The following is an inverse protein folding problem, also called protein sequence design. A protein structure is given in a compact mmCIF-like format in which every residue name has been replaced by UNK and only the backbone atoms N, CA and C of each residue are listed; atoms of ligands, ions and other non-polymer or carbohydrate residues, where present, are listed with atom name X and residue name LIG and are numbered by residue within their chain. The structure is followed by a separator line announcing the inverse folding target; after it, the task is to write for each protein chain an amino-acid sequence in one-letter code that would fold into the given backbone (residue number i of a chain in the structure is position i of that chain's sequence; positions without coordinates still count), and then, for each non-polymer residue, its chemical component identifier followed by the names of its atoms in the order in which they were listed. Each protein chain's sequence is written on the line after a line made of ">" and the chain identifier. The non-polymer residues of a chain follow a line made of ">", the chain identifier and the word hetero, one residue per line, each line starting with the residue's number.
data_IF_275239663701
#
_entry.id   IF_275239663701
#
_cell.length_a   1.000
_cell.length_b   1.000
_cell.length_c   1.000
_cell.angle_alpha   90.00
_cell.angle_beta   90.00
_cell.angle_gamma   90.00
#
_symmetry.space_group_name_H-M   'P 1'
#
loop_
_entity.id
_entity.type
_entity.pdbx_description
1 polymer ?
#
# COMPACT_ATOMS: atom_id res chain seq x y z
N UNK A 1 -8.63 12.28 -9.19
CA UNK A 1 -8.26 11.08 -9.50
C UNK A 1 -8.72 10.20 -10.40
N UNK A 2 -9.25 9.38 -10.81
CA UNK A 2 -9.94 8.67 -12.31
C UNK A 2 -9.88 7.03 -12.08
N UNK A 3 -11.11 6.78 -12.56
CA UNK A 3 -11.15 5.19 -12.78
C UNK A 3 -11.97 5.31 -14.02
N UNK A 4 -11.49 3.91 -15.12
CA UNK A 4 -12.23 3.70 -16.26
C UNK A 4 -13.53 2.82 -15.76
N UNK A 5 -14.40 3.72 -16.46
CA UNK A 5 -15.73 2.87 -16.35
C UNK A 5 -16.26 1.59 -17.55
N UNK A 6 -16.21 1.02 -16.58
CA UNK A 6 -16.55 -0.16 -17.71
C UNK A 6 -17.37 -0.72 -19.22
N UNK A 7 -19.15 0.66 -18.94
CA UNK A 7 -19.84 0.85 -19.47
C UNK A 7 -19.54 1.66 -20.61
N UNK A 8 -19.42 2.78 -20.35
CA UNK A 8 -18.88 3.93 -21.10
C UNK A 8 -17.33 3.55 -22.13
N UNK A 9 -16.44 3.26 -21.03
CA UNK A 9 -14.82 3.47 -21.55
C UNK A 9 -14.56 4.81 -20.86
N UNK A 10 -15.02 5.45 -20.25
CA UNK A 10 -14.34 7.00 -19.82
C UNK A 10 -13.92 6.75 -18.55
N UNK A 11 -13.10 7.77 -18.25
CA UNK A 11 -12.45 8.17 -16.89
C UNK A 11 -13.30 8.67 -15.97
N UNK A 12 -13.54 7.86 -14.91
CA UNK A 12 -14.52 9.41 -14.10
C UNK A 12 -14.54 9.31 -13.29
N UNK A 13 -14.36 10.44 -12.35
CA UNK A 13 -14.04 10.65 -11.08
C UNK A 13 -13.90 9.69 -9.77
N UNK A 14 -12.88 9.09 -9.13
CA UNK A 14 -13.06 8.31 -8.60
C UNK A 14 -13.20 8.51 -7.01
N UNK A 15 -14.20 8.87 -6.15
CA UNK A 15 -13.97 9.60 -4.91
C UNK A 15 -13.28 9.32 -3.87
N UNK A 16 -13.53 7.75 -3.61
CA UNK A 16 -12.27 6.92 -2.09
C UNK A 16 -11.25 6.93 -2.86
N UNK A 17 -10.48 7.02 -3.63
CA UNK A 17 -8.97 6.74 -4.16
C UNK A 17 -8.53 8.54 -4.30
N UNK A 18 -9.64 9.69 -4.88
CA UNK A 18 -9.14 11.08 -4.78
C UNK A 18 -9.22 11.56 -3.20
N UNK A 19 -10.00 11.18 -1.95
CA UNK A 19 -10.11 11.54 -0.57
C UNK A 19 -8.53 11.24 -0.09
N UNK A 20 -7.95 10.10 -0.65
CA UNK A 20 -6.80 9.31 0.31
C UNK A 20 -5.49 9.72 -0.32
N UNK A 21 -5.54 10.74 -1.38
CA UNK A 21 -4.00 11.47 -1.75
C UNK A 21 -3.49 12.14 -0.75
N UNK A 22 -4.21 12.77 0.66
CA UNK A 22 -2.92 13.00 1.39
C UNK A 22 -2.69 12.33 2.39
N UNK A 23 -3.22 10.61 2.24
CA UNK A 23 -2.73 9.66 3.21
C UNK A 23 -1.36 9.04 3.62
N UNK A 24 -0.96 9.06 2.32
CA UNK A 24 0.70 8.27 2.69
C UNK A 24 1.39 8.72 3.99
N UNK A 25 1.90 10.33 3.67
CA UNK A 25 2.83 10.63 4.56
C UNK A 25 2.58 10.44 5.89
N UNK A 26 1.01 10.50 6.26
CA UNK A 26 0.67 10.21 7.62
C UNK A 26 0.73 8.59 8.18
N UNK A 27 0.47 7.30 7.31
CA UNK A 27 0.52 5.93 7.16
C UNK A 27 2.25 5.81 7.51
N UNK A 28 2.47 6.07 6.77
CA UNK A 28 4.22 5.83 7.12
C UNK A 28 4.50 6.52 8.65
N UNK A 29 4.26 7.86 8.69
CA UNK A 29 4.44 8.05 10.08
C UNK A 29 3.89 7.67 11.46
N UNK A 30 3.28 7.13 11.23
CA UNK A 30 1.76 6.74 12.54
C UNK A 30 1.98 4.98 12.15
N UNK A 31 2.77 4.53 11.45
CA UNK A 31 3.29 3.15 11.05
C UNK A 31 3.01 2.11 12.70
N UNK A 32 3.64 2.77 13.51
CA UNK A 32 3.96 1.91 14.69
C UNK A 32 2.16 1.81 15.77
N UNK A 33 1.35 2.29 15.42
CA UNK A 33 -0.24 2.38 15.82
C UNK A 33 -0.51 0.90 15.12
N UNK A 34 -0.76 0.31 16.67
CA UNK A 34 -1.55 -0.90 16.49
C UNK A 34 -2.57 -1.58 15.72
N UNK A 35 -3.51 -0.11 14.99
CA UNK A 35 -4.13 -0.27 13.93
C UNK A 35 -3.56 -0.28 12.20
N UNK A 36 -2.22 -0.02 11.94
CA UNK A 36 -1.66 -0.09 11.18
C UNK A 36 -1.07 -1.35 11.01
N UNK A 37 -1.47 -2.33 10.10
CA UNK A 37 -0.35 -3.52 9.97
C UNK A 37 0.43 -3.27 9.04
N UNK A 38 1.78 -3.42 9.52
CA UNK A 38 3.38 -3.34 8.60
C UNK A 38 3.48 -4.37 8.55
N UNK A 39 4.33 -5.31 7.72
CA UNK A 39 4.93 -6.25 7.41
C UNK A 39 5.80 -6.41 6.02
N UNK A 40 7.21 -7.19 5.84
CA UNK A 40 8.30 -7.43 4.80
C UNK A 40 7.24 -8.68 4.27
N UNK A 41 7.60 -8.83 2.94
CA UNK A 41 6.80 -9.69 2.01
C UNK A 41 7.61 -9.88 0.40
N UNK A 42 8.47 -11.25 0.51
CA UNK A 42 8.95 -11.23 -0.53
C UNK A 42 8.40 -11.29 -2.02
N UNK A 43 8.49 -10.37 -2.79
CA UNK A 43 7.58 -10.65 -4.21
C UNK A 43 8.10 -11.62 -4.96
N UNK A 44 7.53 -12.11 -5.78
CA UNK A 44 7.84 -13.09 -7.41
C UNK A 44 9.12 -12.18 -7.78
N UNK A 45 9.55 -11.29 -7.75
CA UNK A 45 10.48 -10.36 -8.40
C UNK A 45 11.78 -10.76 -7.58
N UNK A 46 11.94 -11.67 -6.56
CA UNK A 46 13.38 -11.30 -5.64
C UNK A 46 13.42 -10.34 -4.72
N UNK A 47 12.69 -8.99 -4.90
CA UNK A 47 12.61 -7.87 -4.09
C UNK A 47 11.81 -8.16 -2.83
N UNK A 48 12.05 -7.85 -1.40
CA UNK A 48 11.49 -7.44 -0.86
C UNK A 48 10.90 -6.05 -0.58
N UNK A 49 9.52 -6.36 0.07
CA UNK A 49 8.33 -4.65 0.24
C UNK A 49 7.75 -4.59 1.37
N UNK A 50 8.11 -3.66 2.00
CA UNK A 50 7.29 -3.33 2.95
C UNK A 50 6.25 -2.59 2.66
N UNK A 51 4.89 -3.52 3.47
CA UNK A 51 3.53 -3.39 3.32
C UNK A 51 3.34 -2.68 4.52
N UNK A 52 2.66 -1.46 4.55
CA UNK A 52 1.92 -0.37 5.54
C UNK A 52 0.38 -0.12 5.36
N UNK A 53 -0.54 -0.51 5.80
CA UNK A 53 -1.85 -1.01 5.37
C UNK A 53 -2.68 -0.88 6.31
N UNK A 54 -3.29 0.21 6.20
CA UNK A 54 -4.83 0.69 7.04
C UNK A 54 -6.06 -0.02 6.68
N UNK A 55 -6.09 -1.15 7.15
CA UNK A 55 -6.97 -2.56 6.42
C UNK A 55 -8.20 -1.36 6.85
N UNK A 56 -8.78 -0.83 7.64
CA UNK A 56 -9.73 -0.51 8.61
C UNK A 56 -10.26 0.70 7.18
N UNK A 57 -9.16 1.22 6.53
CA UNK A 57 -9.55 2.70 5.80
C UNK A 57 -9.51 2.22 4.31
N UNK A 58 -9.33 0.50 3.98
CA UNK A 58 -8.53 0.64 2.89
C UNK A 58 -7.99 1.44 1.87
N UNK A 59 -6.70 1.43 2.76
CA UNK A 59 -5.05 2.38 2.12
C UNK A 59 -4.26 1.70 2.72
N UNK A 60 -3.52 0.83 0.86
CA UNK A 60 -1.94 0.66 1.60
C UNK A 60 -0.93 1.20 0.63
N UNK A 61 -0.09 1.25 1.28
CA UNK A 61 1.35 2.04 1.00
C UNK A 61 2.46 0.65 0.91
N UNK A 62 3.51 0.93 -0.35
CA UNK A 62 4.01 -0.19 -0.15
C UNK A 62 5.55 0.69 -0.55
N UNK A 63 6.75 0.05 0.11
CA UNK A 63 8.08 0.33 0.37
C UNK A 63 8.79 -0.32 -0.54
N UNK A 64 9.96 -0.02 -0.78
CA UNK A 64 11.18 -0.69 -1.03
C UNK A 64 12.39 -0.30 -0.26
N UNK A 65 12.43 -1.61 0.70
CA UNK A 65 14.06 -1.18 1.17
C UNK A 65 15.38 -1.29 0.60
N UNK A 66 16.17 -0.37 0.49
CA UNK A 66 17.24 0.12 -0.34
C UNK A 66 18.39 -0.25 0.89
N UNK A 67 19.88 -0.93 0.80
CA UNK A 67 20.88 -1.12 1.19
C UNK A 67 21.31 0.50 1.14
N UNK A 68 21.59 1.18 2.18
CA UNK A 68 22.03 2.22 2.01
C UNK A 68 23.24 2.61 2.11
N UNK A 69 24.50 3.21 1.05
CA UNK A 69 25.52 3.20 1.68
C UNK A 69 26.12 4.10 3.65
N UNK A 70 24.87 4.47 4.01
CA UNK A 70 25.16 4.53 5.27
C UNK A 70 24.21 3.93 5.94
N UNK A 71 25.09 3.90 7.51
CA UNK A 71 24.11 3.09 8.69
C UNK A 71 22.66 2.97 8.83
N UNK A 72 21.86 4.17 8.18
CA UNK A 72 20.47 4.51 8.20
C UNK A 72 20.07 3.36 6.93
N UNK A 73 18.80 2.36 7.56
CA UNK A 73 17.85 2.33 6.43
C UNK A 73 17.39 3.10 5.21
N UNK A 74 17.12 2.68 4.78
CA UNK A 74 16.74 3.96 3.14
C UNK A 74 15.36 2.86 2.95
N UNK A 75 14.56 3.91 2.73
CA UNK A 75 13.12 3.12 1.61
C UNK A 75 12.92 3.85 0.96
N UNK A 76 12.42 3.43 -0.05
CA UNK A 76 11.75 4.28 -1.03
C UNK A 76 10.12 4.01 -1.67
N UNK A 77 9.21 4.95 -1.75
CA UNK A 77 8.17 4.63 -2.14
C UNK A 77 7.75 4.14 -3.56
N UNK A 78 7.11 3.12 -3.29
CA UNK A 78 6.74 2.27 -4.66
C UNK A 78 5.72 2.86 -5.04
N UNK A 79 4.60 2.98 -4.38
CA UNK A 79 3.11 3.12 -4.49
C UNK A 79 2.36 2.97 -3.45
N UNK A 80 1.10 3.99 -3.59
CA UNK A 80 0.12 4.41 -2.46
C UNK A 80 -1.15 4.40 -3.13
N UNK A 81 -2.28 3.72 -2.96
CA UNK A 81 -3.58 3.31 -2.94
C UNK A 81 -4.62 2.87 -2.31
N UNK A 82 -5.57 3.08 -2.52
CA UNK A 82 -6.88 2.59 -1.80
C UNK A 82 -7.23 1.55 -2.67
N UNK A 83 -7.58 0.42 -1.49
CA UNK A 83 -7.69 -1.10 -1.60
C UNK A 83 -9.14 -0.99 -2.37
N UNK A 84 -9.51 -1.48 -3.33
CA UNK A 84 -10.72 -1.75 -3.95
C UNK A 84 -11.01 -3.34 -4.14
N UNK A 85 -12.03 -3.48 -3.45
CA UNK A 85 -12.45 -4.65 -3.47
C UNK A 85 -12.27 -5.63 -2.67
N UNK A 86 -13.11 -6.85 -2.03
CA UNK A 86 -12.64 -8.27 -1.33
C UNK A 86 -11.68 -8.77 -1.86
N UNK A 87 -11.43 -9.27 -3.00
CA UNK A 87 -10.41 -10.16 -3.51
C UNK A 87 -9.37 -9.44 -3.40
N UNK A 88 -8.88 -8.44 -3.69
CA UNK A 88 -7.85 -7.65 -3.05
C UNK A 88 -7.45 -7.10 -1.87
N UNK A 89 -8.05 -7.12 -0.76
CA UNK A 89 -8.13 -7.15 0.52
C UNK A 89 -7.78 -8.43 1.32
N UNK A 90 -8.35 -9.60 0.58
CA UNK A 90 -8.10 -10.97 1.14
C UNK A 90 -6.49 -11.61 0.19
N UNK A 91 -6.13 -11.11 -0.87
CA UNK A 91 -4.79 -11.07 -1.45
C UNK A 91 -3.74 -10.30 -0.45
N UNK A 92 -3.99 -9.15 0.02
CA UNK A 92 -3.10 -8.40 1.16
C UNK A 92 -2.96 -9.44 2.67
N UNK A 93 -4.53 -10.04 2.94
CA UNK A 93 -4.19 -11.01 4.48
C UNK A 93 -3.24 -11.97 3.94
N UNK A 94 -3.57 -12.72 2.81
CA UNK A 94 -2.86 -13.87 3.06
C UNK A 94 -1.68 -13.68 2.78
N UNK A 95 -1.06 -12.44 2.20
CA UNK A 95 0.42 -11.83 2.28
C UNK A 95 0.90 -11.39 3.87
N UNK A 96 0.05 -10.96 4.55
CA UNK A 96 0.70 -10.12 5.50
C UNK A 96 0.79 -12.03 6.60
N UNK A 97 -0.43 -12.99 6.68
CA UNK A 97 -0.10 -14.14 7.19
C UNK A 97 1.30 -14.60 6.88
N UNK A 98 1.77 -14.55 5.34
CA UNK A 98 3.06 -15.24 4.75
C UNK A 98 4.11 -13.85 5.09
N UNK A 99 4.25 -13.16 6.21
CA UNK A 99 5.14 -12.19 6.20
C UNK A 99 6.50 -12.99 6.01
N UNK A 100 7.29 -12.26 6.20
CA UNK A 100 8.82 -12.47 6.99
C UNK A 100 9.28 -12.53 8.27
#
# INVERSE_FOLDING_TARGET
>A
MTRKDPQSGDRLLDPPRAEKLPWCAPTIRHSDDIVVKVWDYPEGTGKVRTYVWLENSDYLVILEKRKGRTAKALAFLVTAYHVGGEDTRRSLKRKYERRL
#
